data_IF_866367932990
#
_entry.id   IF_866367932990
#
_cell.length_a   1.000
_cell.length_b   1.000
_cell.length_c   1.000
_cell.angle_alpha   90.00
_cell.angle_beta   90.00
_cell.angle_gamma   90.00
#
_symmetry.space_group_name_H-M   'P 1'
#
loop_
_entity.id
_entity.type
_entity.pdbx_description
1 polymer ?
#
# COMPACT_ATOMS: atom_id res chain seq x y z
N UNK A 1 42.18 -6.26 19.38
CA UNK A 1 40.25 -6.12 19.72
C UNK A 1 39.60 -7.01 18.80
N UNK A 2 39.65 -8.53 19.07
CA UNK A 2 39.15 -9.64 18.27
C UNK A 2 37.19 -9.18 18.11
N UNK A 3 36.89 -9.61 16.55
CA UNK A 3 35.57 -9.79 16.53
C UNK A 3 34.49 -10.50 17.56
N UNK A 4 35.58 -11.64 18.73
CA UNK A 4 34.89 -12.74 19.97
C UNK A 4 34.83 -11.76 20.66
N UNK A 5 36.05 -10.91 21.00
CA UNK A 5 35.93 -9.71 22.48
C UNK A 5 35.14 -8.66 22.47
N UNK A 6 34.77 -7.72 20.64
CA UNK A 6 33.50 -7.08 20.79
C UNK A 6 32.16 -8.47 21.48
N UNK A 7 31.75 -9.29 20.54
CA UNK A 7 30.63 -9.92 20.62
C UNK A 7 30.70 -10.01 22.35
N UNK A 8 31.27 -10.46 23.57
CA UNK A 8 31.75 -10.87 24.78
C UNK A 8 31.34 -9.69 25.75
N UNK A 9 31.76 -7.66 25.01
CA UNK A 9 31.49 -6.93 25.67
C UNK A 9 29.49 -6.71 25.23
N UNK A 10 29.71 -6.61 24.03
CA UNK A 10 28.25 -6.60 23.71
C UNK A 10 27.04 -7.24 24.71
N UNK A 11 27.25 -8.81 24.74
CA UNK A 11 26.45 -9.38 25.38
C UNK A 11 26.63 -8.83 26.64
N UNK A 12 27.73 -8.89 27.27
CA UNK A 12 27.56 -8.23 29.13
C UNK A 12 26.92 -7.46 29.19
N UNK A 13 26.99 -6.33 28.03
CA UNK A 13 26.50 -4.84 28.10
C UNK A 13 25.06 -4.98 28.39
N UNK A 14 24.80 -6.07 27.54
CA UNK A 14 23.25 -6.42 27.13
C UNK A 14 22.44 -7.45 27.55
N UNK A 15 22.67 -7.76 28.53
CA UNK A 15 22.06 -8.40 29.97
C UNK A 15 21.88 -7.40 30.87
N UNK A 16 22.78 -6.56 31.38
CA UNK A 16 22.33 -5.59 32.18
C UNK A 16 20.84 -4.72 31.90
N UNK A 17 19.63 -5.49 32.84
CA UNK A 17 18.44 -4.45 32.84
C UNK A 17 18.89 -2.89 32.47
N UNK A 18 18.43 -2.09 31.85
CA UNK A 18 18.88 -0.69 31.93
C UNK A 18 18.27 -0.34 33.21
N UNK A 19 19.25 0.38 34.10
CA UNK A 19 18.52 1.39 35.24
C UNK A 19 17.32 1.85 35.32
N UNK A 20 16.46 1.43 36.33
CA UNK A 20 14.98 2.39 36.30
C UNK A 20 15.09 4.04 36.27
N UNK A 21 14.68 3.87 35.34
CA UNK A 21 14.63 5.80 35.11
C UNK A 21 13.38 6.49 35.60
N UNK A 22 12.79 7.06 36.62
CA UNK A 22 11.95 7.23 37.31
C UNK A 22 11.68 8.31 36.06
N UNK A 23 12.38 9.23 35.46
CA UNK A 23 11.87 10.17 34.91
C UNK A 23 11.34 9.73 33.42
N UNK A 24 11.13 8.76 33.25
CA UNK A 24 11.52 7.98 31.31
C UNK A 24 9.79 8.49 31.14
N UNK A 25 8.45 8.41 31.88
CA UNK A 25 7.69 8.67 31.65
C UNK A 25 7.28 10.16 31.64
N UNK A 26 7.88 10.81 32.25
CA UNK A 26 7.85 12.46 32.16
C UNK A 26 8.14 12.45 30.60
N UNK A 27 9.44 12.07 30.49
CA UNK A 27 10.27 12.59 29.37
C UNK A 27 9.83 12.31 27.98
N UNK A 28 8.76 11.10 27.76
CA UNK A 28 7.93 10.82 27.09
C UNK A 28 6.99 11.60 26.54
N UNK A 29 6.18 11.84 27.87
CA UNK A 29 4.98 12.90 27.74
C UNK A 29 5.23 14.49 27.52
N UNK A 30 6.61 14.76 27.61
CA UNK A 30 7.04 16.17 27.39
C UNK A 30 7.26 16.35 26.51
N UNK A 31 7.32 14.93 25.43
CA UNK A 31 8.37 14.58 23.94
C UNK A 31 6.65 14.91 23.15
N UNK A 32 5.69 14.32 23.71
CA UNK A 32 4.28 14.18 23.17
C UNK A 32 3.95 15.37 23.01
N UNK A 33 3.89 16.10 24.35
CA UNK A 33 3.17 17.53 24.20
C UNK A 33 3.83 18.52 23.25
N UNK A 34 5.49 18.31 23.41
CA UNK A 34 5.94 19.22 22.11
C UNK A 34 5.74 18.87 20.68
N UNK A 35 5.71 17.69 20.04
CA UNK A 35 4.86 17.42 19.18
C UNK A 35 3.57 18.24 18.92
N UNK A 36 2.99 17.92 20.17
CA UNK A 36 1.50 18.09 19.65
C UNK A 36 1.55 19.74 19.52
N UNK A 37 1.78 20.94 20.32
CA UNK A 37 2.18 21.84 20.11
C UNK A 37 2.90 22.60 18.89
N UNK A 38 3.88 21.88 18.21
CA UNK A 38 4.62 22.02 17.31
C UNK A 38 3.60 21.93 15.79
N UNK A 39 2.63 20.39 16.14
CA UNK A 39 1.63 20.62 14.89
C UNK A 39 0.29 21.73 15.13
N UNK A 40 0.53 22.32 16.22
CA UNK A 40 -0.82 23.68 16.60
C UNK A 40 0.00 24.51 16.19
N UNK A 41 1.11 25.10 16.32
CA UNK A 41 1.56 26.55 15.53
C UNK A 41 2.01 26.41 14.18
N UNK A 42 1.87 25.27 13.63
CA UNK A 42 1.90 25.30 12.49
C UNK A 42 0.93 25.52 11.73
N UNK A 43 -0.05 25.67 12.36
CA UNK A 43 -1.60 25.68 11.65
C UNK A 43 -2.13 27.04 12.22
N UNK A 44 -1.07 27.99 12.86
CA UNK A 44 -1.98 28.98 13.15
C UNK A 44 -1.33 29.86 13.06
N UNK A 45 -0.28 30.11 11.98
CA UNK A 45 0.36 31.03 11.73
C UNK A 45 0.43 31.88 9.81
N UNK A 46 -1.00 32.84 9.73
CA UNK A 46 -1.07 33.29 8.65
C UNK A 46 -2.05 34.15 9.06
N UNK A 47 -2.69 35.10 9.33
CA UNK A 47 -3.46 35.87 9.05
C UNK A 47 -3.79 36.41 10.60
N UNK A 48 -2.90 37.63 10.19
CA UNK A 48 -3.20 38.96 11.38
C UNK A 48 -2.45 39.84 10.91
N UNK A 49 -3.53 41.11 9.90
CA UNK A 49 -3.21 42.39 9.91
C UNK A 49 -4.41 42.62 9.15
N UNK A 50 -5.22 43.79 9.58
CA UNK A 50 -5.71 44.76 8.85
C UNK A 50 -7.55 44.46 8.34
N UNK A 51 -8.39 44.83 9.72
CA UNK A 51 -9.71 45.70 9.42
C UNK A 51 -10.13 46.08 10.43
N UNK A 52 -10.00 47.21 11.44
CA UNK A 52 -10.23 47.83 12.27
C UNK A 52 -11.69 48.65 11.37
N UNK A 53 -12.80 48.85 12.38
CA UNK A 53 -13.73 49.60 12.24
C UNK A 53 -14.76 49.09 11.18
N UNK A 54 -16.07 48.74 11.77
CA UNK A 54 -17.22 49.85 12.52
C UNK A 54 -18.40 49.02 13.21
N UNK A 55 -18.69 49.35 14.28
CA UNK A 55 -19.67 48.78 14.97
C UNK A 55 -21.25 49.18 14.48
N UNK A 56 -21.77 48.01 14.15
CA UNK A 56 -23.52 48.82 14.25
C UNK A 56 -23.90 47.65 15.03
N UNK A 57 -24.73 47.77 15.81
CA UNK A 57 -25.49 46.86 16.74
C UNK A 57 -26.54 46.70 16.14
N UNK A 58 -26.65 45.28 15.73
CA UNK A 58 -28.04 44.45 15.45
C UNK A 58 -28.39 43.10 16.09
N UNK A 59 -29.28 42.81 16.76
CA UNK A 59 -29.59 41.37 16.81
C UNK A 59 -29.31 40.80 16.08
N UNK A 60 -28.82 40.09 15.43
CA UNK A 60 -28.83 38.75 14.00
C UNK A 60 -28.39 37.47 15.08
N UNK A 61 -29.29 36.50 14.84
CA UNK A 61 -29.38 35.22 14.99
C UNK A 61 -28.12 34.54 14.66
N UNK A 62 -27.04 34.60 15.32
CA UNK A 62 -25.52 33.57 14.75
C UNK A 62 -26.02 32.56 14.11
N UNK A 63 -25.86 32.38 12.92
CA UNK A 63 -25.65 31.25 12.09
C UNK A 63 -24.82 30.66 12.41
N UNK A 64 -24.84 28.78 12.63
CA UNK A 64 -23.98 27.99 13.17
C UNK A 64 -22.53 28.19 11.78
N UNK A 65 -21.13 28.75 11.93
CA UNK A 65 -20.44 28.23 11.06
C UNK A 65 -20.48 27.47 10.26
N UNK A 66 -20.48 27.59 8.81
CA UNK A 66 -20.54 26.69 8.17
C UNK A 66 -19.93 25.90 7.93
N UNK A 67 -19.45 24.57 7.87
CA UNK A 67 -18.52 23.47 8.11
C UNK A 67 -17.47 23.64 7.13
N UNK A 68 -16.37 23.94 7.65
CA UNK A 68 -15.07 24.38 7.11
C UNK A 68 -14.99 23.02 5.49
N UNK A 69 -15.02 23.44 4.80
CA UNK A 69 -14.87 22.54 3.50
C UNK A 69 -13.22 22.40 3.87
N UNK A 70 -13.06 21.00 4.03
CA UNK A 70 -11.67 20.42 4.33
C UNK A 70 -10.96 20.76 2.71
N UNK A 71 -10.08 20.73 3.47
CA UNK A 71 -8.99 21.55 1.63
C UNK A 71 -8.60 20.26 1.30
N UNK A 72 -8.90 20.69 -0.13
CA UNK A 72 -8.44 19.28 -1.03
C UNK A 72 -7.07 18.56 -1.05
N UNK A 73 -6.65 17.81 -0.43
CA UNK A 73 -5.46 16.93 -0.99
C UNK A 73 -4.37 17.47 -2.05
N UNK A 74 -3.88 18.17 -2.72
CA UNK A 74 -3.29 18.73 -3.39
C UNK A 74 -2.15 17.61 -3.64
N UNK A 75 -2.11 16.78 -4.47
CA UNK A 75 -1.13 15.84 -5.03
C UNK A 75 -0.03 16.96 -6.08
N UNK A 76 1.34 16.55 -5.39
CA UNK A 76 2.54 17.40 -5.98
C UNK A 76 2.54 17.06 -7.53
N UNK A 77 3.26 18.88 -7.92
CA UNK A 77 3.46 18.24 -9.57
C UNK A 77 4.34 17.45 -10.11
N UNK A 78 5.31 17.55 -9.04
CA UNK A 78 6.77 16.49 -9.26
C UNK A 78 6.88 15.95 -8.01
N UNK A 79 7.88 14.80 -7.84
CA UNK A 79 8.01 13.74 -6.88
C UNK A 79 9.16 12.73 -7.41
N UNK A 80 10.13 12.65 -6.61
CA UNK A 80 11.34 11.12 -6.65
C UNK A 80 10.67 10.24 -5.21
N UNK A 81 10.50 9.32 -5.85
CA UNK A 81 10.85 7.97 -5.12
C UNK A 81 11.52 7.46 -4.68
N UNK A 82 11.45 6.80 -3.21
CA UNK A 82 13.00 6.48 -2.57
C UNK A 82 14.14 5.79 -3.62
N UNK A 83 13.81 5.05 -4.88
CA UNK A 83 14.38 4.12 -5.94
C UNK A 83 14.84 5.05 -6.94
N UNK A 84 14.47 6.75 -6.75
CA UNK A 84 15.15 7.39 -7.26
C UNK A 84 14.27 7.47 -8.65
N UNK A 85 13.37 7.19 -8.47
CA UNK A 85 11.94 7.40 -10.02
C UNK A 85 11.87 8.71 -9.73
N UNK A 86 11.74 9.26 -11.09
CA UNK A 86 10.93 10.86 -10.90
C UNK A 86 9.64 10.13 -11.33
N UNK A 87 9.28 11.29 -11.20
CA UNK A 87 7.25 11.00 -11.00
C UNK A 87 7.22 12.64 -11.51
N UNK A 88 6.35 12.72 -12.69
CA UNK A 88 5.81 13.83 -13.35
C UNK A 88 4.40 13.84 -13.16
N UNK A 89 3.44 14.74 -12.77
CA UNK A 89 1.98 14.74 -13.38
C UNK A 89 1.61 15.57 -14.67
N UNK A 90 0.68 13.99 -15.23
CA UNK A 90 0.24 14.32 -16.21
C UNK A 90 -1.45 14.66 -16.68
N UNK A 91 -1.79 14.61 -15.81
CA UNK A 91 -2.92 14.75 -15.66
C UNK A 91 -3.54 14.30 -14.14
N UNK A 92 -4.87 15.26 -13.56
CA UNK A 92 -5.37 15.04 -12.91
C UNK A 92 -6.98 15.19 -12.67
N UNK A 93 -7.81 14.96 -11.37
CA UNK A 93 -8.88 15.09 -11.58
C UNK A 93 -9.78 14.86 -9.92
N UNK A 94 -10.53 15.49 -10.14
CA UNK A 94 -11.33 15.19 -8.33
C UNK A 94 -12.65 14.43 -8.51
N UNK A 95 -12.86 13.44 -7.55
CA UNK A 95 -14.38 12.58 -7.99
C UNK A 95 -14.66 12.44 -6.19
N UNK A 96 -15.66 12.26 -6.18
CA UNK A 96 -17.25 12.31 -5.27
C UNK A 96 -17.43 10.40 -5.09
N UNK A 97 -17.74 9.82 -4.12
CA UNK A 97 -18.20 8.24 -3.90
C UNK A 97 -18.85 8.58 -2.77
N UNK A 98 -19.93 8.07 -3.15
CA UNK A 98 -20.71 7.61 -4.04
C UNK A 98 -21.14 8.34 -5.36
N UNK A 99 -21.00 8.51 -6.72
CA UNK A 99 -20.98 9.22 -7.56
C UNK A 99 -22.09 8.71 -8.45
N UNK A 100 -22.79 9.76 -9.35
CA UNK A 100 -23.70 9.20 -10.49
C UNK A 100 -23.59 8.84 -11.70
N UNK A 101 -22.48 9.66 -12.03
CA UNK A 101 -21.80 9.44 -13.47
C UNK A 101 -20.06 9.21 -13.77
N UNK A 102 -20.04 7.93 -14.16
CA UNK A 102 -18.17 8.30 -14.74
C UNK A 102 -18.04 9.33 -15.42
N UNK A 103 -16.49 9.59 -15.33
CA UNK A 103 -15.76 10.54 -15.46
C UNK A 103 -14.86 9.92 -16.31
N UNK A 104 -14.50 10.49 -17.52
CA UNK A 104 -13.38 10.09 -18.59
C UNK A 104 -12.27 11.47 -18.91
N UNK A 105 -11.18 10.79 -18.25
CA UNK A 105 -9.89 12.05 -18.44
C UNK A 105 -8.70 11.32 -19.30
N UNK A 106 -8.65 12.33 -20.47
CA UNK A 106 -7.93 12.12 -21.56
C UNK A 106 -6.03 12.46 -20.43
N UNK A 107 -5.50 11.18 -20.88
CA UNK A 107 -4.13 11.40 -20.13
C UNK A 107 -3.22 11.11 -21.34
N UNK A 108 -2.20 12.12 -21.25
CA UNK A 108 -1.18 12.16 -22.08
C UNK A 108 -0.39 11.23 -21.79
N UNK A 109 0.20 9.76 -23.03
CA UNK A 109 1.05 8.98 -22.96
C UNK A 109 2.31 9.11 -23.86
N UNK A 110 3.69 9.05 -23.31
CA UNK A 110 4.84 9.21 -23.88
C UNK A 110 5.89 8.50 -24.39
N UNK A 111 5.36 7.29 -24.26
CA UNK A 111 5.55 5.63 -23.85
C UNK A 111 6.65 5.80 -22.43
N UNK A 112 6.65 6.47 -21.82
CA UNK A 112 7.00 6.03 -20.15
C UNK A 112 5.60 5.47 -19.06
N UNK A 113 5.91 4.60 -18.56
CA UNK A 113 4.95 4.15 -17.72
C UNK A 113 4.15 5.16 -16.98
N UNK A 114 2.94 4.79 -16.90
CA UNK A 114 1.68 5.89 -16.25
C UNK A 114 1.39 5.23 -14.79
N UNK A 115 1.38 5.62 -13.21
CA UNK A 115 0.81 5.91 -12.75
C UNK A 115 -0.27 6.36 -11.95
N UNK A 116 -0.98 6.12 -11.39
CA UNK A 116 -2.40 6.52 -10.91
C UNK A 116 -2.23 6.75 -9.40
N UNK A 117 -1.78 8.05 -8.53
CA UNK A 117 -1.59 8.39 -7.36
C UNK A 117 -3.34 9.03 -7.18
N UNK A 118 -3.63 8.67 -5.75
CA UNK A 118 -4.65 8.51 -5.09
C UNK A 118 -4.86 9.32 -3.43
N UNK A 119 -5.49 9.76 -2.84
CA UNK A 119 -5.77 10.84 -1.58
C UNK A 119 -7.27 10.91 -1.43
N UNK A 120 -7.57 10.76 -0.59
CA UNK A 120 -8.69 10.83 -0.20
C UNK A 120 -9.28 11.50 1.50
N UNK A 121 -10.01 12.17 1.33
CA UNK A 121 -10.68 12.51 2.26
C UNK A 121 -12.21 12.60 2.42
N UNK A 122 -12.60 11.52 3.80
CA UNK A 122 -13.72 10.71 4.22
C UNK A 122 -13.23 10.04 5.30
N UNK A 123 -14.31 8.99 5.82
CA UNK A 123 -14.13 8.22 6.66
C UNK A 123 -13.21 7.02 6.76
N UNK A 124 -12.49 6.55 7.34
CA UNK A 124 -11.92 5.46 6.56
C UNK A 124 -12.20 4.34 6.78
N UNK A 125 -13.93 4.27 7.34
CA UNK A 125 -14.61 2.93 7.37
C UNK A 125 -15.74 3.55 6.74
N UNK A 126 -16.45 2.46 5.53
CA UNK A 126 -17.39 2.77 4.48
C UNK A 126 -17.02 3.82 3.43
N UNK A 127 -15.71 4.15 3.49
CA UNK A 127 -15.52 4.46 2.28
C UNK A 127 -15.00 4.00 0.67
N UNK A 128 -15.31 4.03 -0.21
CA UNK A 128 -15.56 3.15 -1.26
C UNK A 128 -14.61 3.79 -2.35
N UNK A 129 -13.68 3.08 -3.08
CA UNK A 129 -12.72 3.70 -4.00
C UNK A 129 -13.58 3.61 -5.36
N UNK A 130 -13.38 4.92 -6.93
CA UNK A 130 -13.59 4.79 -7.37
C UNK A 130 -13.04 3.48 -8.08
N UNK A 131 -13.84 2.63 -9.40
CA UNK A 131 -12.82 2.16 -10.41
C UNK A 131 -12.31 2.81 -11.63
N UNK A 132 -10.75 2.56 -11.52
CA UNK A 132 -10.47 3.30 -12.20
C UNK A 132 -10.28 2.15 -13.77
N UNK A 133 -9.92 2.47 -14.75
CA UNK A 133 -9.79 1.82 -15.70
C UNK A 133 -9.26 2.64 -17.23
N UNK A 134 -8.29 2.49 -17.95
CA UNK A 134 -7.95 2.56 -19.11
C UNK A 134 -9.07 2.15 -19.98
N UNK A 135 -10.08 2.85 -21.20
CA UNK A 135 -10.50 2.66 -22.57
C UNK A 135 -9.81 1.28 -22.95
N UNK A 136 -11.20 0.16 -22.96
CA UNK A 136 -10.63 -0.98 -23.45
C UNK A 136 -9.72 -2.15 -22.46
N UNK A 137 -9.46 -1.71 -21.32
CA UNK A 137 -8.61 -2.71 -20.32
C UNK A 137 -9.35 -3.05 -18.92
N UNK A 138 -9.32 -4.01 -18.67
CA UNK A 138 -10.18 -3.90 -16.88
C UNK A 138 -10.00 -2.82 -15.82
N UNK A 139 -10.28 -2.99 -15.28
CA UNK A 139 -10.42 -1.81 -14.02
C UNK A 139 -9.22 -2.59 -13.25
N UNK A 140 -8.65 -1.23 -12.75
CA UNK A 140 -6.99 -1.73 -11.89
C UNK A 140 -7.87 -1.96 -10.50
N UNK A 141 -7.17 -2.85 -10.01
CA UNK A 141 -7.82 -3.21 -9.01
C UNK A 141 -6.06 -2.50 -7.65
N UNK A 142 -7.00 -2.12 -6.48
CA UNK A 142 -5.67 -1.67 -5.91
C UNK A 142 -5.83 -0.70 -4.95
N UNK A 143 -6.80 0.59 -5.39
CA UNK A 143 -7.35 1.55 -4.29
C UNK A 143 -8.41 0.93 -3.43
N UNK A 144 -7.68 0.38 -2.27
CA UNK A 144 -8.70 -0.23 -0.92
C UNK A 144 -9.37 0.95 -0.16
N UNK A 145 -8.65 1.77 0.16
CA UNK A 145 -8.95 2.56 1.95
C UNK A 145 -8.74 3.89 1.17
N UNK A 146 -9.76 5.22 1.56
CA UNK A 146 -9.81 5.98 1.86
C UNK A 146 -8.58 6.56 3.05
N UNK A 147 -7.21 7.16 2.13
CA UNK A 147 -6.37 7.54 2.76
C UNK A 147 -5.79 8.91 2.39
N UNK A 148 -5.36 9.77 3.84
CA UNK A 148 -5.04 10.94 3.32
C UNK A 148 -3.64 11.21 3.06
N UNK A 149 -3.08 10.61 3.22
CA UNK A 149 -1.77 9.71 1.90
C UNK A 149 -1.58 9.21 1.28
N UNK A 150 -0.96 9.43 -0.04
CA UNK A 150 -0.57 9.19 -1.43
C UNK A 150 -0.31 7.21 -1.75
N UNK A 151 -1.36 7.74 -2.22
CA UNK A 151 -1.54 5.92 -2.76
C UNK A 151 -0.72 5.96 -4.30
N UNK A 152 0.16 4.57 -4.90
CA UNK A 152 0.38 4.60 -6.31
C UNK A 152 0.33 3.24 -6.40
N UNK A 153 -0.55 3.86 -8.06
CA UNK A 153 -0.94 2.09 -8.25
C UNK A 153 -0.21 2.49 -9.90
N UNK A 154 0.11 0.83 -10.62
CA UNK A 154 0.61 1.09 -11.83
C UNK A 154 -0.86 1.29 -13.15
N UNK A 155 -1.05 2.26 -13.79
CA UNK A 155 -2.31 2.29 -14.46
C UNK A 155 -1.53 1.67 -15.92
N UNK A 156 -2.26 0.72 -16.28
CA UNK A 156 -2.26 -0.23 -17.78
C UNK A 156 -2.59 0.75 -18.27
N UNK A 157 -2.15 1.51 -19.53
CA UNK A 157 -2.48 1.93 -20.64
C UNK A 157 -2.15 0.83 -21.73
N UNK A 158 -3.25 1.35 -23.37
CA UNK A 158 -2.73 0.71 -24.34
C UNK A 158 -1.53 0.75 -25.14
N UNK A 159 -0.80 -0.12 -25.70
CA UNK A 159 0.63 0.25 -26.01
C UNK A 159 0.21 0.81 -27.33
N UNK A 160 1.60 1.62 -27.52
CA UNK A 160 1.72 2.77 -28.76
C UNK A 160 0.93 3.87 -29.19
N UNK A 161 -0.28 4.16 -27.85
CA UNK A 161 -1.10 5.11 -28.10
C UNK A 161 -0.36 6.40 -27.04
N UNK A 162 -0.28 7.59 -28.39
CA UNK A 162 -0.34 8.84 -27.71
C UNK A 162 -0.78 9.40 -26.22
N UNK A 163 -2.46 9.19 -26.17
CA UNK A 163 -3.71 9.68 -25.23
C UNK A 163 -4.39 8.09 -24.81
N UNK A 164 -4.17 8.37 -23.81
CA UNK A 164 -5.10 7.03 -22.73
C UNK A 164 -6.33 8.08 -22.59
N UNK A 165 -7.86 7.39 -22.70
CA UNK A 165 -8.80 7.78 -22.12
C UNK A 165 -8.77 7.12 -20.94
N UNK A 166 -8.84 7.41 -19.76
CA UNK A 166 -8.83 6.88 -18.43
C UNK A 166 -10.17 7.39 -17.84
N UNK A 167 -11.23 5.80 -17.72
CA UNK A 167 -12.48 5.97 -17.44
C UNK A 167 -12.67 5.77 -15.76
N UNK A 168 -13.56 6.90 -14.83
CA UNK A 168 -13.18 6.80 -13.66
C UNK A 168 -14.51 6.35 -12.77
N UNK A 169 -15.03 5.24 -12.44
CA UNK A 169 -16.43 4.99 -12.16
C UNK A 169 -16.65 4.70 -10.27
N UNK A 170 -17.22 6.15 -10.24
CA UNK A 170 -17.24 6.53 -8.56
C UNK A 170 -19.03 5.80 -8.17
N UNK A 171 -19.52 5.01 -9.58
CA UNK A 171 -20.68 4.52 -9.06
C UNK A 171 -20.58 3.17 -8.22
N UNK A 172 -21.10 2.80 -7.15
CA UNK A 172 -21.37 1.85 -6.01
C UNK A 172 -22.11 0.89 -6.38
N UNK A 173 -21.60 -0.10 -7.03
CA UNK A 173 -22.77 -1.03 -7.04
C UNK A 173 -22.70 -2.31 -6.00
N UNK A 174 -23.31 -2.46 -5.45
CA UNK A 174 -23.30 -3.49 -4.29
C UNK A 174 -22.95 -2.54 -2.98
N UNK A 175 -23.47 -2.91 -2.14
CA UNK A 175 -23.03 -2.62 -0.25
C UNK A 175 -22.16 -3.75 0.13
N UNK A 176 -20.96 -4.19 0.29
CA UNK A 176 -20.68 -4.86 0.81
C UNK A 176 -21.28 -5.40 2.16
N UNK A 177 -21.32 -6.36 2.77
CA UNK A 177 -21.58 -6.91 4.19
C UNK A 177 -20.13 -7.13 4.88
N UNK A 178 -20.67 -6.09 6.11
CA UNK A 178 -19.85 -6.32 7.23
C UNK A 178 -20.42 -7.41 8.50
N UNK A 179 -19.43 -8.56 8.63
CA UNK A 179 -19.72 -9.40 9.78
C UNK A 179 -18.96 -8.46 11.34
N UNK A 180 -19.60 -8.25 11.88
CA UNK A 180 -19.22 -7.30 13.17
C UNK A 180 -18.84 -8.42 14.39
N UNK A 181 -18.90 -9.45 14.49
CA UNK A 181 -19.16 -10.48 15.08
C UNK A 181 -18.65 -11.88 15.08
N UNK A 182 -17.94 -12.52 15.12
CA UNK A 182 -17.73 -13.88 14.81
C UNK A 182 -18.69 -14.54 14.57
N UNK A 183 -19.08 -15.45 13.10
CA UNK A 183 -20.32 -15.70 13.18
C UNK A 183 -21.15 -15.17 13.54
N UNK A 184 -21.45 -14.02 12.84
CA UNK A 184 -22.86 -13.01 13.60
C UNK A 184 -23.44 -13.12 12.31
N UNK A 185 -24.67 -12.28 11.91
CA UNK A 185 -25.17 -12.35 10.80
C UNK A 185 -24.45 -11.03 9.97
N UNK A 186 -23.85 -10.80 8.95
CA UNK A 186 -23.79 -10.08 7.39
C UNK A 186 -24.29 -8.60 7.73
N UNK A 187 -23.58 -7.57 7.95
CA UNK A 187 -24.89 -6.25 8.03
C UNK A 187 -24.54 -4.83 6.89
N UNK A 188 -25.25 -4.90 6.15
CA UNK A 188 -24.95 -4.08 5.01
C UNK A 188 -24.13 -2.47 5.70
N UNK A 189 -23.03 -3.18 4.64
CA UNK A 189 -22.31 -1.53 4.82
C UNK A 189 -22.68 -0.20 4.76
N UNK A 190 -22.51 0.52 6.15
CA UNK A 190 -23.17 2.32 5.45
C UNK A 190 -21.81 2.63 4.97
N UNK A 191 -22.52 3.21 3.61
CA UNK A 191 -21.40 4.16 2.31
C UNK A 191 -21.44 5.57 3.23
N UNK A 192 -20.14 5.88 2.91
CA UNK A 192 -19.88 7.24 3.14
C UNK A 192 -19.30 8.10 2.30
N UNK A 193 -19.81 9.03 2.22
CA UNK A 193 -19.28 10.25 0.78
C UNK A 193 -17.38 10.54 1.35
N UNK A 194 -17.17 10.18 0.45
CA UNK A 194 -15.64 10.63 0.02
C UNK A 194 -15.25 11.20 -1.03
N UNK A 195 -14.45 12.18 -1.24
CA UNK A 195 -13.49 13.12 -2.12
C UNK A 195 -12.11 12.12 -2.31
N UNK A 196 -11.78 11.92 -3.55
CA UNK A 196 -10.84 11.25 -4.01
C UNK A 196 -10.36 12.34 -5.13
N UNK A 197 -8.66 12.78 -4.42
CA UNK A 197 -8.28 13.62 -5.45
C UNK A 197 -7.43 12.27 -6.12
N UNK A 198 -7.57 12.60 -7.55
CA UNK A 198 -6.53 11.12 -8.20
C UNK A 198 -5.63 11.96 -9.33
N UNK A 199 -4.50 11.85 -9.30
CA UNK A 199 -3.15 12.43 -10.54
C UNK A 199 -2.65 10.81 -10.97
N UNK A 200 -2.52 11.53 -12.92
CA UNK A 200 -2.05 10.40 -13.17
C UNK A 200 -0.06 10.80 -13.57
N UNK A 201 0.61 10.06 -13.40
CA UNK A 201 2.00 10.32 -13.24
C UNK A 201 2.34 9.51 -14.31
N UNK A 202 3.27 10.27 -15.16
CA UNK A 202 4.17 9.50 -15.96
C UNK A 202 5.64 9.35 -14.97
N UNK A 203 6.50 8.41 -15.39
CA UNK A 203 7.87 7.92 -14.67
C UNK A 203 8.84 7.74 -15.14
N UNK A 204 10.06 8.16 -14.78
CA UNK A 204 11.24 8.05 -15.60
C UNK A 204 12.16 7.18 -14.12
N UNK A 205 12.47 6.09 -14.96
CA UNK A 205 13.41 5.17 -13.74
C UNK A 205 14.90 5.30 -13.78
N UNK A 206 15.33 5.15 -12.48
CA UNK A 206 16.58 5.64 -12.23
C UNK A 206 17.73 5.34 -13.38
N UNK A 207 18.78 5.96 -13.59
CA UNK A 207 19.30 5.72 -14.91
C UNK A 207 20.32 3.86 -14.52
N UNK A 208 20.89 3.47 -12.96
CA UNK A 208 20.89 2.30 -12.31
C UNK A 208 20.26 1.55 -11.38
N UNK A 209 19.94 0.40 -11.59
CA UNK A 209 18.92 -0.36 -10.63
C UNK A 209 19.32 -0.27 -9.24
N UNK A 210 18.72 0.38 -8.19
CA UNK A 210 18.85 0.53 -6.83
C UNK A 210 18.23 -0.73 -6.14
N UNK A 211 19.21 -1.65 -5.74
CA UNK A 211 18.64 -2.98 -5.10
C UNK A 211 18.12 -2.56 -3.90
N UNK A 212 16.55 -3.22 -3.52
CA UNK A 212 16.35 -3.28 -2.22
C UNK A 212 16.85 -3.92 -1.03
N UNK A 213 16.94 -3.79 -0.08
CA UNK A 213 16.84 -4.15 1.37
C UNK A 213 16.62 -5.91 0.96
N UNK A 214 17.11 -6.84 1.25
CA UNK A 214 16.47 -8.24 1.72
C UNK A 214 15.22 -8.20 2.36
N UNK A 215 14.41 -8.50 1.99
CA UNK A 215 13.12 -8.84 2.89
C UNK A 215 13.61 -9.74 4.21
N UNK A 216 12.61 -9.14 5.40
CA UNK A 216 12.48 -9.23 6.46
C UNK A 216 12.40 -11.64 6.55
N UNK A 217 12.76 -12.15 7.54
CA UNK A 217 12.88 -13.45 7.91
C UNK A 217 11.77 -13.60 7.85
N UNK A 218 11.04 -14.85 7.36
CA UNK A 218 9.69 -15.54 7.36
C UNK A 218 9.59 -15.73 8.87
N UNK A 219 8.44 -15.70 9.56
CA UNK A 219 8.26 -16.39 10.38
C UNK A 219 8.45 -18.21 10.35
N UNK A 220 8.78 -18.61 11.71
CA UNK A 220 8.83 -20.03 11.65
C UNK A 220 7.79 -20.67 11.90
N UNK A 221 6.50 -20.22 12.48
CA UNK A 221 5.28 -21.23 11.75
C UNK A 221 4.20 -20.02 12.14
N UNK A 222 3.35 -20.29 11.26
CA UNK A 222 2.13 -19.43 10.80
C UNK A 222 0.89 -20.17 11.04
N UNK A 223 -0.19 -20.34 11.94
CA UNK A 223 -1.12 -21.23 12.74
C UNK A 223 -0.90 -22.44 13.21
N UNK A 224 -0.79 -23.70 12.62
CA UNK A 224 -0.70 -24.59 12.98
C UNK A 224 0.55 -25.65 11.83
N UNK A 225 1.13 -24.42 11.11
CA UNK A 225 2.49 -24.99 10.08
C UNK A 225 3.43 -24.31 10.37
N UNK A 226 4.27 -25.51 10.49
CA UNK A 226 5.87 -25.00 10.27
C UNK A 226 6.40 -24.46 9.08
N UNK A 227 7.24 -23.24 9.30
CA UNK A 227 8.43 -23.06 7.70
C UNK A 227 8.89 -24.30 7.62
N UNK A 228 8.53 -25.04 6.49
CA UNK A 228 9.67 -26.04 5.79
C UNK A 228 10.93 -25.46 4.99
N UNK A 229 10.63 -24.62 4.43
CA UNK A 229 11.79 -23.99 3.06
C UNK A 229 11.75 -22.60 2.87
N UNK A 230 12.07 -21.56 2.20
CA UNK A 230 12.45 -20.18 1.87
C UNK A 230 13.31 -20.41 0.44
N UNK A 231 13.15 -19.70 -0.29
CA UNK A 231 13.42 -19.20 -1.52
C UNK A 231 13.36 -18.05 -1.89
N UNK A 232 14.66 -17.37 -1.79
CA UNK A 232 14.56 -15.64 -2.18
C UNK A 232 15.42 -15.68 -3.45
N UNK A 233 14.75 -14.29 -4.03
CA UNK A 233 15.16 -14.03 -5.43
C UNK A 233 14.94 -12.52 -5.78
N UNK A 234 15.44 -12.04 -7.14
CA UNK A 234 15.09 -10.55 -7.39
C UNK A 234 14.78 -10.61 -8.43
N UNK A 235 13.20 -10.27 -9.01
CA UNK A 235 12.53 -9.72 -9.93
C UNK A 235 13.00 -8.83 -10.32
N UNK A 236 13.46 -8.70 -12.05
CA UNK A 236 13.14 -9.91 -13.19
C UNK A 236 14.03 -10.71 -12.89
N UNK A 237 15.03 -10.46 -13.12
CA UNK A 237 15.89 -11.51 -13.09
C UNK A 237 15.57 -13.20 -12.82
N UNK A 238 14.80 -13.29 -11.57
CA UNK A 238 14.29 -14.36 -10.85
C UNK A 238 12.77 -14.39 -10.91
N UNK A 239 12.06 -14.57 -12.22
CA UNK A 239 10.69 -14.87 -12.22
C UNK A 239 9.99 -15.93 -11.77
N UNK A 240 10.77 -17.16 -11.17
CA UNK A 240 9.46 -18.48 -11.04
C UNK A 240 10.86 -18.63 -9.86
N UNK A 241 9.89 -19.89 -9.41
CA UNK A 241 10.12 -20.37 -7.90
C UNK A 241 9.40 -21.85 -7.51
N UNK A 242 10.31 -22.35 -7.36
CA UNK A 242 10.05 -23.97 -7.58
C UNK A 242 9.84 -24.94 -5.92
N UNK A 243 9.04 -25.38 -5.58
CA UNK A 243 9.46 -26.36 -4.35
C UNK A 243 8.95 -28.09 -5.07
N UNK A 244 9.96 -29.23 -4.56
CA UNK A 244 9.20 -29.73 -4.29
C UNK A 244 8.60 -30.59 -2.75
N UNK A 245 7.70 -30.64 -2.70
CA UNK A 245 7.07 -31.51 -1.64
C UNK A 245 6.06 -32.51 -0.93
N UNK A 246 5.88 -33.24 -0.61
CA UNK A 246 5.11 -34.44 -0.28
C UNK A 246 4.07 -33.78 1.55
N UNK A 247 2.62 -34.17 0.87
CA UNK A 247 2.08 -34.43 2.29
C UNK A 247 0.78 -33.61 1.40
N UNK A 248 -0.31 -33.44 2.47
CA UNK A 248 -1.91 -33.37 2.16
C UNK A 248 -2.37 -31.50 1.11
N UNK A 249 -1.13 -31.17 2.41
CA UNK A 249 -1.80 -29.99 2.40
C UNK A 249 -0.44 -28.63 2.54
N UNK A 250 -0.11 -27.43 2.08
CA UNK A 250 1.07 -26.73 2.01
C UNK A 250 0.56 -25.34 2.06
N UNK A 251 1.06 -24.44 2.92
CA UNK A 251 0.92 -22.98 2.99
C UNK A 251 2.00 -22.39 2.54
N UNK A 252 1.65 -21.38 1.74
CA UNK A 252 2.71 -20.21 0.82
C UNK A 252 2.28 -19.36 1.54
N UNK A 253 3.74 -18.47 1.81
CA UNK A 253 3.52 -17.34 2.13
C UNK A 253 4.92 -16.00 1.40
N UNK A 254 4.60 -15.34 1.00
CA UNK A 254 5.36 -14.54 -0.31
C UNK A 254 5.39 -12.86 0.81
N UNK A 255 6.72 -12.54 0.96
CA UNK A 255 7.48 -11.05 1.37
C UNK A 255 8.10 -10.73 0.40
N UNK A 256 8.26 -8.79 0.37
CA UNK A 256 8.82 -8.04 -0.67
C UNK A 256 8.83 -7.30 -0.43
N UNK A 257 10.09 -6.59 -0.84
CA UNK A 257 10.95 -5.60 -0.30
C UNK A 257 11.29 -4.72 -2.01
N UNK A 258 11.36 -3.25 -1.82
CA UNK A 258 11.53 -2.33 -3.30
C UNK A 258 9.97 -1.58 -2.97
N UNK A 259 10.06 0.00 -4.14
CA UNK A 259 9.22 0.32 -4.44
C UNK A 259 8.20 -0.46 -5.55
N UNK A 260 8.35 -1.18 -6.18
CA UNK A 260 6.85 -1.70 -7.08
C UNK A 260 6.74 -3.64 -6.09
N UNK A 261 7.05 -3.50 -4.82
CA UNK A 261 6.65 -4.90 -4.40
C UNK A 261 5.35 -4.83 -4.54
N UNK A 262 4.64 -4.06 -3.92
CA UNK A 262 3.53 -4.49 -3.91
C UNK A 262 2.42 -5.01 -5.63
N UNK A 263 3.12 -4.45 -6.43
CA UNK A 263 2.65 -4.76 -7.63
C UNK A 263 2.81 -6.14 -7.86
N UNK A 264 3.80 -7.05 -7.50
CA UNK A 264 4.41 -8.38 -7.47
C UNK A 264 3.44 -9.45 -7.09
N UNK A 265 2.76 -9.85 -8.40
CA UNK A 265 1.56 -10.90 -8.34
C UNK A 265 2.36 -12.22 -8.31
N UNK A 266 2.13 -13.26 -7.47
CA UNK A 266 2.49 -14.79 -8.07
C UNK A 266 1.37 -15.52 -8.57
N UNK A 267 1.55 -16.06 -9.25
CA UNK A 267 0.85 -17.62 -9.80
C UNK A 267 0.99 -18.35 -9.15
N UNK A 268 -0.02 -19.51 -8.60
CA UNK A 268 0.48 -20.56 -8.26
C UNK A 268 0.05 -21.87 -9.03
N UNK A 269 0.68 -22.95 -9.49
CA UNK A 269 0.90 -24.00 -9.75
C UNK A 269 0.97 -25.20 -9.20
N UNK A 270 0.28 -26.18 -9.37
CA UNK A 270 0.76 -27.46 -8.20
C UNK A 270 1.17 -28.81 -9.94
N UNK A 271 2.12 -29.64 -10.15
CA UNK A 271 2.32 -30.14 -10.88
C UNK A 271 2.24 -29.93 -12.25
N UNK A 272 2.30 -28.47 -12.71
CA UNK A 272 2.12 -28.04 -14.39
C UNK A 272 0.45 -27.28 -14.51
N UNK A 273 0.08 -28.00 -13.41
CA UNK A 273 -1.38 -27.59 -13.19
C UNK A 273 -0.95 -25.98 -12.50
N UNK A 274 -2.30 -24.91 -13.54
CA UNK A 274 -3.05 -23.78 -13.03
C UNK A 274 -3.87 -24.08 -11.64
N UNK A 275 -3.82 -23.68 -10.31
CA UNK A 275 -4.71 -23.87 -9.16
C UNK A 275 -5.82 -22.85 -9.31
N UNK A 276 -5.79 -21.56 -10.12
CA UNK A 276 -6.50 -20.33 -10.47
C UNK A 276 -6.28 -19.32 -8.90
N UNK A 277 -4.96 -20.16 -8.00
CA UNK A 277 -4.89 -19.02 -6.98
C UNK A 277 -3.58 -18.54 -7.27
N UNK A 278 -3.45 -17.22 -6.42
CA UNK A 278 -2.44 -16.40 -6.58
C UNK A 278 -2.63 -15.25 -5.55
N UNK A 279 -1.58 -14.39 -5.60
CA UNK A 279 -1.59 -13.02 -4.65
C UNK A 279 -0.60 -11.89 -4.41
N UNK A 280 -0.87 -10.77 -4.40
CA UNK A 280 0.18 -9.95 -4.40
C UNK A 280 1.23 -10.25 -3.31
N UNK A 281 2.61 -9.97 -3.41
CA UNK A 281 3.69 -9.95 -2.29
C UNK A 281 3.04 -8.92 -1.19
N UNK A 282 3.27 -9.43 0.38
CA UNK A 282 3.50 -8.75 1.58
C UNK A 282 4.42 -7.90 1.47
N UNK A 283 4.51 -6.73 2.10
CA UNK A 283 5.34 -5.78 1.90
C UNK A 283 5.73 -5.49 4.21
N UNK A 284 6.15 -5.75 4.40
CA UNK A 284 6.29 -5.51 6.01
C UNK A 284 7.88 -5.13 6.61
N UNK A 285 7.90 -4.16 6.54
CA UNK A 285 7.98 -3.05 6.80
C UNK A 285 8.72 -3.14 8.48
N UNK A 286 7.62 -3.20 9.06
CA UNK A 286 7.56 -3.39 10.90
C UNK A 286 6.22 -3.77 11.45
N UNK A 287 6.11 -4.05 12.55
CA UNK A 287 5.06 -4.37 13.24
C UNK A 287 5.00 -6.05 13.19
N UNK A 288 3.68 -6.67 13.59
CA UNK A 288 3.58 -7.93 13.39
C UNK A 288 3.46 -8.38 11.88
N UNK A 289 3.14 -9.67 11.85
CA UNK A 289 3.67 -10.03 10.39
C UNK A 289 2.39 -9.99 9.19
N UNK A 290 2.31 -9.51 8.55
CA UNK A 290 0.76 -8.59 8.27
C UNK A 290 0.01 -9.55 7.48
N UNK A 291 0.26 -10.67 6.93
CA UNK A 291 0.02 -11.88 5.94
C UNK A 291 -1.16 -12.88 6.74
N UNK A 292 -1.95 -13.02 5.28
CA UNK A 292 -2.84 -14.33 5.77
C UNK A 292 -2.40 -15.32 4.96
N UNK A 293 -1.28 -16.54 5.07
CA UNK A 293 -0.78 -17.58 4.59
C UNK A 293 -1.72 -18.38 3.08
N UNK A 294 -2.02 -18.32 2.32
CA UNK A 294 -2.32 -19.15 1.44
C UNK A 294 -2.42 -21.05 1.36
N UNK A 295 -3.68 -21.44 1.67
CA UNK A 295 -3.40 -22.92 1.80
C UNK A 295 -3.64 -23.21 0.17
N UNK A 296 -3.04 -24.46 0.09
CA UNK A 296 -3.35 -25.59 -1.34
C UNK A 296 -3.43 -27.12 -0.65
N UNK A 297 -4.09 -27.59 -1.27
CA UNK A 297 -4.43 -28.97 -1.45
C UNK A 297 -3.49 -29.82 -2.46
N UNK A 298 -2.72 -30.60 -1.68
CA UNK A 298 -1.63 -31.28 -2.82
C UNK A 298 -2.37 -33.33 -3.02
N UNK A 299 -2.09 -33.56 -3.95
CA UNK A 299 -2.79 -34.79 -4.46
C UNK A 299 -1.90 -35.96 -3.34
N UNK A 300 -2.62 -36.87 -3.01
CA UNK A 300 -2.29 -37.81 -1.77
C UNK A 300 -1.66 -38.61 -2.47
N UNK A 301 -0.17 -39.11 -1.24
CA UNK A 301 0.58 -40.29 -1.25
C UNK A 301 1.86 -39.71 -2.14
N UNK A 302 1.59 -38.72 -3.11
CA UNK A 302 2.86 -38.36 -4.02
C UNK A 302 3.66 -36.95 -3.72
N UNK A 303 5.00 -37.28 -4.29
CA UNK A 303 5.77 -35.55 -4.10
C UNK A 303 5.26 -34.75 -5.37
N UNK A 304 5.10 -33.63 -4.90
CA UNK A 304 4.13 -32.91 -6.08
C UNK A 304 5.19 -31.84 -6.15
N UNK A 305 5.18 -31.31 -7.05
CA UNK A 305 5.74 -29.81 -7.79
C UNK A 305 4.82 -28.81 -7.48
N UNK A 306 5.10 -27.09 -6.98
CA UNK A 306 4.46 -26.20 -6.16
C UNK A 306 5.62 -25.24 -7.30
N UNK A 307 5.14 -24.28 -7.61
CA UNK A 307 5.75 -23.46 -8.73
C UNK A 307 5.06 -22.14 -8.31
N UNK A 308 5.44 -21.31 -7.91
CA UNK A 308 4.85 -19.79 -8.14
C UNK A 308 6.00 -19.03 -9.14
N UNK A 309 5.16 -18.42 -10.24
CA UNK A 309 5.18 -17.70 -11.34
C UNK A 309 5.11 -16.20 -10.93
N UNK A 310 6.03 -15.46 -11.12
CA UNK A 310 6.38 -14.22 -10.65
C UNK A 310 5.67 -13.13 -12.08
N UNK A 311 4.19 -12.50 -11.54
CA UNK A 311 4.49 -11.08 -12.62
C UNK A 311 4.64 -9.56 -12.35
N UNK A 312 4.58 -8.32 -12.80
CA UNK A 312 4.16 -7.08 -12.49
C UNK A 312 2.46 -7.12 -13.11
N UNK A 313 2.52 -6.20 -11.84
CA UNK A 313 1.29 -5.20 -12.28
C UNK A 313 1.46 -4.21 -12.44
N UNK A 314 1.13 -3.51 -13.62
CA UNK A 314 1.52 -2.35 -14.02
C UNK A 314 2.80 -2.19 -14.39
N UNK A 315 3.81 -0.93 -15.02
CA UNK A 315 4.78 -0.44 -15.13
C UNK A 315 6.09 -1.19 -14.55
N UNK A 316 6.41 -2.54 -15.25
CA UNK A 316 7.55 -3.10 -15.46
C UNK A 316 8.93 -1.90 -15.39
N UNK A 317 10.17 -2.09 -14.61
CA UNK A 317 11.38 -1.71 -15.27
C UNK A 317 12.42 -2.43 -14.84
N UNK A 318 13.74 -2.58 -15.29
CA UNK A 318 14.63 -3.63 -14.75
C UNK A 318 15.08 -2.55 -14.02
N UNK A 319 15.72 -1.66 -13.99
CA UNK A 319 15.89 -0.73 -13.18
C UNK A 319 15.62 -0.52 -11.61
N UNK A 320 14.51 -0.93 -11.82
CA UNK A 320 13.20 -0.83 -10.37
C UNK A 320 12.99 -2.54 -9.93
N UNK A 321 14.04 -3.41 -9.40
CA UNK A 321 14.15 -4.48 -9.13
C UNK A 321 13.25 -4.90 -7.94
N UNK A 322 12.87 -5.74 -7.59
CA UNK A 322 12.05 -6.17 -6.19
C UNK A 322 12.60 -7.47 -5.93
N UNK A 323 12.80 -7.37 -4.47
CA UNK A 323 13.57 -8.89 -4.36
C UNK A 323 12.15 -9.58 -3.13
N UNK A 324 12.00 -10.76 -3.19
CA UNK A 324 11.10 -11.59 -2.71
C UNK A 324 11.80 -12.33 -1.86
N UNK A 325 10.77 -13.17 -1.36
CA UNK A 325 10.85 -14.37 -0.02
C UNK A 325 9.52 -15.15 -0.22
N UNK A 326 9.95 -15.85 -0.40
CA UNK A 326 8.89 -17.30 -0.39
C UNK A 326 9.24 -18.26 0.75
N UNK A 327 8.00 -18.40 1.57
CA UNK A 327 8.31 -19.72 2.52
C UNK A 327 7.09 -20.33 2.21
N UNK A 328 7.20 -22.15 2.26
CA UNK A 328 6.51 -23.17 2.33
C UNK A 328 6.50 -24.08 3.80
N UNK A 329 5.31 -23.63 3.74
CA UNK A 329 5.02 -24.40 5.42
C UNK A 329 4.32 -25.76 5.28
N UNK A 330 4.35 -26.81 6.11
CA UNK A 330 3.91 -27.74 5.99
C UNK A 330 3.10 -27.73 7.78
N UNK A 331 2.45 -29.16 8.01
CA UNK A 331 2.01 -29.84 9.19
C UNK A 331 2.45 -30.42 10.26
#
# INVERSE_FOLDING_TARGET
>A
MTVQDLRKVLRERGAAAPPPNPARRSQVEARIRRRRLRRTALAGGAIAAAVALTATLLPGTAQPPAPAVAAKPVLPETFVSADGTEYRKVAATTVVTPGKKKITVAVPVTGNPIDLAASCTGAVRGSIAPSVAAAGLPPQHGLQRCSKEMQLLGLQVPKGADKAEVVIDPVVRGTGCVQVKANGPCEPQKIERSVWSLAFYEWIPPAQAVVPEAPRTLPGRLGSMKLSRTESGTWPEQDTVTFRTSGRKVGLEKICTGELAQRLWFKVSVNGKDTGAGGNCAVWKQGDFPSAMGEHILPKGVTSTVTLRLHMNGGAHPNRPVRWSVGLYRK
#
